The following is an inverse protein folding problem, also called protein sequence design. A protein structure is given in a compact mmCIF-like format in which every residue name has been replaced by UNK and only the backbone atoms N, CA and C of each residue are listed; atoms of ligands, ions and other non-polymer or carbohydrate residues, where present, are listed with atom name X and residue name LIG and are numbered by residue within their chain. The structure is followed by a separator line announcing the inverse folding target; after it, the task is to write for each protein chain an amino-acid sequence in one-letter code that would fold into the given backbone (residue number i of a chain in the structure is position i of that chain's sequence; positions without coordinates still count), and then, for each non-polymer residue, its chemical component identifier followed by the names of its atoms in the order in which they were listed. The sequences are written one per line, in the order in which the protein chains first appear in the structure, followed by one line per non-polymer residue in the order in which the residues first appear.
data_IF_641835030664
#
_entry.id   IF_641835030664
#
_cell.length_a   1.000
_cell.length_b   1.000
_cell.length_c   1.000
_cell.angle_alpha   90.00
_cell.angle_beta   90.00
_cell.angle_gamma   90.00
#
_symmetry.space_group_name_H-M   'P 1'
#
loop_
_entity.id
_entity.type
_entity.pdbx_description
1 polymer ?
#
# COMPACT_ATOMS: atom_id res chain seq x y z
N UNK A 1 20.49 -33.67 20.81
CA UNK A 1 20.92 -32.18 21.20
C UNK A 1 20.13 -31.26 20.89
N UNK A 2 19.23 -30.44 21.53
CA UNK A 2 18.58 -29.51 20.59
C UNK A 2 19.20 -28.52 20.71
N UNK A 3 19.11 -27.78 19.29
CA UNK A 3 20.16 -26.53 19.03
C UNK A 3 19.12 -25.46 19.98
N UNK A 4 19.99 -24.55 20.79
CA UNK A 4 19.51 -23.69 21.58
C UNK A 4 18.84 -22.48 19.90
N UNK A 5 17.80 -22.66 19.95
CA UNK A 5 17.02 -21.29 19.67
C UNK A 5 17.54 -20.01 20.05
N UNK A 6 18.88 -19.55 18.67
CA UNK A 6 19.04 -18.60 18.56
C UNK A 6 17.79 -17.01 18.90
N UNK A 7 18.38 -16.28 20.08
CA UNK A 7 16.90 -15.11 20.73
C UNK A 7 17.16 -14.61 18.99
N UNK A 8 16.01 -14.24 18.08
CA UNK A 8 15.75 -13.11 17.37
C UNK A 8 15.20 -12.04 18.08
N UNK A 9 15.82 -11.37 18.00
CA UNK A 9 15.77 -9.52 19.20
C UNK A 9 15.58 -8.42 17.65
N UNK A 10 13.88 -7.99 17.73
CA UNK A 10 14.24 -7.06 17.02
C UNK A 10 14.16 -5.22 17.21
N UNK A 11 15.19 -4.47 17.07
CA UNK A 11 15.45 -2.81 17.31
C UNK A 11 14.05 -2.37 17.03
N UNK A 12 13.65 -1.60 18.16
CA UNK A 12 12.30 -0.65 17.46
C UNK A 12 12.92 0.63 17.82
N UNK A 13 12.58 1.79 17.78
CA UNK A 13 13.11 3.11 17.09
C UNK A 13 12.11 3.97 18.36
N UNK A 14 12.43 4.80 18.14
CA UNK A 14 11.23 5.76 19.13
C UNK A 14 9.77 5.94 18.95
N UNK A 15 9.36 5.68 17.65
CA UNK A 15 8.38 5.88 17.04
C UNK A 15 7.65 4.61 16.80
N UNK A 16 8.28 3.47 16.98
CA UNK A 16 7.92 2.03 17.50
C UNK A 16 7.65 1.26 15.21
N UNK A 17 8.84 1.48 14.96
CA UNK A 17 9.39 0.75 13.89
C UNK A 17 10.51 0.32 13.72
N UNK A 18 10.51 -0.52 12.75
CA UNK A 18 12.13 -1.37 12.91
C UNK A 18 13.46 0.10 12.80
N UNK A 19 14.05 -0.35 13.26
CA UNK A 19 15.15 0.68 13.59
C UNK A 19 16.14 0.53 12.09
N UNK A 20 16.87 1.84 12.10
CA UNK A 20 17.79 2.20 11.09
C UNK A 20 17.22 2.41 9.69
N UNK A 21 15.72 2.50 9.61
CA UNK A 21 14.87 2.88 8.34
C UNK A 21 14.79 4.42 8.17
N UNK A 22 15.17 5.43 8.60
CA UNK A 22 15.66 6.95 8.51
C UNK A 22 15.08 7.44 7.89
N UNK A 23 15.72 6.95 6.09
CA UNK A 23 16.39 7.41 4.65
C UNK A 23 14.98 6.72 4.22
N UNK A 24 13.64 6.47 4.56
CA UNK A 24 12.45 6.09 3.55
C UNK A 24 11.45 7.18 4.08
N UNK A 25 10.68 7.20 3.22
CA UNK A 25 9.81 7.97 3.04
C UNK A 25 8.75 7.78 4.00
N UNK A 26 7.92 7.63 4.78
CA UNK A 26 6.85 7.63 5.37
C UNK A 26 5.30 8.29 5.12
N UNK A 27 5.50 9.61 4.34
CA UNK A 27 4.42 9.97 4.35
C UNK A 27 3.25 9.26 2.94
N UNK A 28 2.41 9.79 3.50
CA UNK A 28 1.39 9.07 2.28
C UNK A 28 1.55 9.93 0.64
N UNK A 29 1.78 9.07 0.11
CA UNK A 29 2.27 9.16 -1.82
C UNK A 29 0.91 8.42 -2.51
N UNK A 30 0.28 9.44 -3.64
CA UNK A 30 -0.21 9.30 -4.14
C UNK A 30 0.65 9.03 -5.86
N UNK A 31 0.44 7.64 -6.37
CA UNK A 31 1.07 7.79 -8.17
C UNK A 31 -0.22 7.30 -8.97
N UNK A 32 -0.57 8.46 -9.54
CA UNK A 32 -1.70 8.16 -10.24
C UNK A 32 -1.50 7.17 -11.74
N UNK A 33 -0.25 6.84 -11.88
CA UNK A 33 0.26 6.21 -13.27
C UNK A 33 1.56 5.23 -12.93
N UNK A 34 1.42 4.98 -11.60
CA UNK A 34 2.54 4.13 -11.50
C UNK A 34 2.28 2.84 -12.15
N UNK A 35 1.55 1.98 -12.98
CA UNK A 35 1.54 0.72 -13.59
C UNK A 35 0.70 1.42 -14.51
N UNK A 36 1.18 1.01 -15.47
CA UNK A 36 0.77 0.73 -17.34
C UNK A 36 0.06 -0.28 -17.14
N UNK A 37 -1.06 0.05 -17.60
CA UNK A 37 -1.67 -1.53 -17.51
C UNK A 37 -2.51 -1.21 -19.08
N UNK A 38 -1.85 -1.87 -19.76
CA UNK A 38 -1.66 -2.14 -21.46
C UNK A 38 -3.19 -3.20 -21.93
N UNK A 39 -3.60 -2.72 -23.22
CA UNK A 39 -4.61 -3.57 -23.31
C UNK A 39 -4.46 -4.25 -23.85
N UNK A 40 -4.84 -5.94 -23.24
CA UNK A 40 -4.13 -6.95 -24.26
C UNK A 40 -4.38 -7.24 -25.84
N UNK A 41 -5.27 -6.26 -26.48
CA UNK A 41 -4.94 -6.27 -27.99
C UNK A 41 -3.75 -4.87 -28.50
N UNK A 42 -3.03 -4.59 -27.71
CA UNK A 42 -2.31 -3.56 -27.68
C UNK A 42 -0.78 -4.24 -28.71
N UNK A 43 -0.57 -4.09 -29.97
CA UNK A 43 0.95 -4.65 -30.40
C UNK A 43 1.69 -4.42 -30.50
N UNK A 44 2.39 -3.49 -28.96
CA UNK A 44 3.29 -3.05 -28.51
C UNK A 44 3.68 -4.22 -27.52
N UNK A 45 5.49 -4.05 -27.23
CA UNK A 45 5.87 -5.01 -27.04
C UNK A 45 5.91 -5.80 -26.21
N UNK A 46 5.89 -6.86 -25.47
CA UNK A 46 5.15 -7.56 -24.47
C UNK A 46 5.94 -7.08 -23.03
N UNK A 47 7.25 -6.38 -23.61
CA UNK A 47 8.24 -6.48 -22.69
C UNK A 47 8.08 -4.67 -21.91
N UNK A 48 6.76 -3.67 -22.25
CA UNK A 48 6.63 -2.61 -21.99
C UNK A 48 5.64 -2.28 -21.35
N UNK A 49 4.98 -3.51 -20.75
CA UNK A 49 4.03 -2.90 -19.45
C UNK A 49 3.28 -4.61 -18.76
N UNK A 50 2.57 -4.07 -18.08
CA UNK A 50 1.48 -5.20 -17.07
C UNK A 50 0.31 -5.15 -18.61
N UNK A 51 0.08 -6.54 -19.07
CA UNK A 51 -1.47 -6.82 -19.87
C UNK A 51 -2.54 -6.43 -18.30
N UNK A 52 -3.28 -5.87 -18.97
CA UNK A 52 -4.17 -5.34 -17.70
C UNK A 52 -5.54 -6.68 -16.97
N UNK A 53 -5.87 -7.27 -18.53
CA UNK A 53 -6.81 -8.92 -18.19
C UNK A 53 -6.31 -9.88 -17.31
N UNK A 54 -4.40 -9.87 -17.99
CA UNK A 54 -3.56 -11.10 -17.38
C UNK A 54 -3.41 -11.09 -16.05
N UNK A 55 -3.63 -9.76 -15.49
CA UNK A 55 -2.74 -9.40 -14.39
C UNK A 55 -4.07 -9.02 -13.50
N UNK A 56 -4.29 -8.99 -13.77
CA UNK A 56 -6.39 -9.43 -12.87
C UNK A 56 -6.38 -10.50 -12.75
N UNK A 57 -6.68 -11.39 -13.77
CA UNK A 57 -6.92 -13.32 -13.96
C UNK A 57 -5.72 -13.94 -13.35
N UNK A 58 -4.64 -13.31 -13.00
CA UNK A 58 -3.51 -13.84 -12.14
C UNK A 58 -4.06 -13.33 -10.55
N UNK A 59 -4.50 -11.91 -10.48
CA UNK A 59 -4.54 -11.50 -9.36
C UNK A 59 -5.42 -12.09 -8.66
N UNK A 60 -6.90 -12.66 -9.08
CA UNK A 60 -8.10 -13.75 -8.82
C UNK A 60 -7.41 -14.72 -8.16
N UNK A 61 -6.57 -15.35 -9.43
CA UNK A 61 -6.15 -16.42 -8.83
C UNK A 61 -5.30 -16.77 -7.69
N UNK A 62 -4.35 -15.62 -7.67
CA UNK A 62 -3.80 -15.98 -6.03
C UNK A 62 -4.58 -14.98 -4.94
N UNK A 63 -5.57 -14.37 -5.06
CA UNK A 63 -6.71 -14.43 -3.93
C UNK A 63 -7.26 -15.39 -3.31
N UNK A 64 -6.05 -16.08 -2.22
CA UNK A 64 -6.24 -17.44 -1.59
C UNK A 64 -6.73 -16.71 -0.01
N UNK A 65 -6.75 -15.56 0.68
CA UNK A 65 -6.95 -15.26 1.84
C UNK A 65 -5.32 -14.97 2.62
N UNK A 66 -4.42 -15.66 1.86
CA UNK A 66 -3.13 -15.48 2.32
C UNK A 66 -2.16 -14.53 1.92
N UNK A 67 -0.97 -14.27 2.58
CA UNK A 67 0.29 -13.23 1.98
C UNK A 67 1.32 -14.19 1.89
N UNK A 68 2.30 -13.48 0.87
CA UNK A 68 3.65 -13.91 0.12
C UNK A 68 4.58 -13.65 0.54
N UNK A 69 5.97 -14.22 0.41
CA UNK A 69 7.16 -13.26 0.86
C UNK A 69 7.87 -13.68 -0.47
N UNK A 70 8.51 -12.09 -0.54
CA UNK A 70 9.23 -12.04 -1.60
C UNK A 70 10.71 -11.42 -1.22
N UNK A 71 11.78 -12.51 -0.57
CA UNK A 71 13.05 -11.07 -0.29
C UNK A 71 13.83 -10.64 -1.46
N UNK A 72 14.52 -9.38 -0.66
CA UNK A 72 14.61 -8.60 -1.39
C UNK A 72 16.19 -8.98 -2.60
N UNK A 73 16.61 -10.24 -2.25
CA UNK A 73 17.63 -10.62 -3.08
C UNK A 73 16.74 -11.69 -4.20
N UNK A 74 15.66 -12.34 -3.94
CA UNK A 74 14.58 -13.29 -5.03
C UNK A 74 14.39 -12.72 -6.32
N UNK A 75 14.96 -13.85 -7.20
CA UNK A 75 13.97 -13.57 -8.25
C UNK A 75 12.92 -13.60 -8.38
N UNK A 76 12.09 -12.51 -9.06
CA UNK A 76 10.29 -12.84 -9.54
C UNK A 76 10.39 -13.83 -10.30
N UNK A 77 9.37 -14.64 -10.04
CA UNK A 77 9.18 -15.79 -10.88
C UNK A 77 7.97 -15.88 -12.00
N UNK A 78 6.75 -14.85 -11.20
CA UNK A 78 5.53 -14.47 -12.12
C UNK A 78 5.63 -13.05 -12.00
N UNK A 79 4.65 -12.59 -12.60
CA UNK A 79 4.07 -11.29 -13.71
C UNK A 79 3.68 -10.70 -11.41
N UNK A 80 2.75 -11.33 -10.93
CA UNK A 80 2.54 -10.41 -9.49
C UNK A 80 3.80 -10.51 -8.26
N UNK A 81 5.12 -11.60 -8.67
CA UNK A 81 6.56 -11.26 -7.88
C UNK A 81 7.33 -10.04 -8.72
N UNK A 82 6.96 -9.94 -9.75
CA UNK A 82 8.06 -8.52 -10.52
C UNK A 82 7.05 -7.52 -10.21
N UNK A 83 5.56 -7.38 -10.07
CA UNK A 83 5.27 -6.13 -9.53
C UNK A 83 5.49 -6.06 -7.93
N UNK A 84 5.61 -6.78 -7.01
CA UNK A 84 5.77 -6.99 -5.79
C UNK A 84 7.62 -6.75 -5.76
N UNK A 85 8.30 -6.76 -6.66
CA UNK A 85 9.69 -6.30 -6.80
C UNK A 85 9.48 -4.75 -7.43
N UNK A 86 8.59 -4.17 -7.65
CA UNK A 86 8.95 -3.02 -8.45
C UNK A 86 8.25 -2.57 -7.57
N UNK A 87 7.59 -2.53 -6.64
CA UNK A 87 6.92 -1.70 -5.42
C UNK A 87 8.08 -1.90 -5.00
N UNK A 88 8.70 -2.92 -4.22
CA UNK A 88 10.24 -2.62 -3.04
C UNK A 88 11.15 -1.75 -3.36
N UNK A 89 11.62 -2.10 -5.03
CA UNK A 89 12.59 -1.18 -5.37
C UNK A 89 12.39 0.02 -5.28
N UNK A 90 11.06 0.46 -5.46
CA UNK A 90 10.69 2.05 -5.19
C UNK A 90 10.44 2.37 -3.91
N UNK A 91 10.49 1.99 -3.45
CA UNK A 91 10.63 2.62 -1.63
C UNK A 91 11.59 2.34 -0.82
N UNK A 92 12.50 1.34 -1.69
CA UNK A 92 13.73 1.23 -0.53
C UNK A 92 14.64 1.47 -1.63
N UNK A 93 14.74 2.63 -2.37
CA UNK A 93 16.57 2.34 -3.67
C UNK A 93 17.63 1.55 -3.31
N UNK A 94 18.47 1.18 -3.92
CA UNK A 94 19.69 0.19 -3.70
C UNK A 94 20.47 0.37 -2.98
N UNK A 95 21.07 1.58 -3.23
CA UNK A 95 21.30 2.61 -1.76
C UNK A 95 21.33 2.86 -0.65
N UNK A 96 19.71 2.97 -0.53
CA UNK A 96 19.06 2.64 0.90
C UNK A 96 19.17 1.50 1.34
N UNK A 97 19.00 0.50 0.81
CA UNK A 97 19.06 -0.83 1.10
C UNK A 97 20.54 -1.35 1.51
N UNK A 98 21.72 -0.52 0.57
CA UNK A 98 23.03 -1.18 1.32
C UNK A 98 22.88 -0.11 2.43
N UNK A 99 22.76 1.14 2.57
CA UNK A 99 23.30 1.63 4.06
C UNK A 99 22.38 1.04 5.25
N UNK A 100 20.87 0.58 4.84
CA UNK A 100 20.50 -0.07 6.12
C UNK A 100 21.29 -1.58 6.21
N UNK A 101 21.61 -2.24 5.20
CA UNK A 101 22.57 -3.62 5.40
C UNK A 101 23.50 -2.67 5.81
N UNK A 102 24.78 -2.36 5.52
CA UNK A 102 25.65 -1.82 6.28
C UNK A 102 25.31 -0.44 7.83
N UNK A 103 24.27 -0.37 8.07
CA UNK A 103 24.26 -0.17 9.46
C UNK A 103 23.78 -0.80 10.71
N UNK A 104 23.29 -2.25 9.96
CA UNK A 104 22.71 -3.30 10.47
C UNK A 104 23.80 -4.37 10.56
N UNK A 105 24.74 -4.72 10.02
CA UNK A 105 25.61 -6.09 9.84
C UNK A 105 26.45 -6.67 10.98
N UNK A 106 26.08 -6.09 11.98
CA UNK A 106 26.62 -6.75 12.92
C UNK A 106 24.87 -6.95 13.51
N UNK A 107 24.05 -7.11 13.27
CA UNK A 107 22.70 -7.41 13.93
C UNK A 107 22.29 -8.42 12.76
N UNK A 108 22.83 -8.43 11.17
CA UNK A 108 21.91 -8.97 10.26
C UNK A 108 22.19 -10.28 10.83
N UNK A 109 22.18 -11.35 11.61
CA UNK A 109 21.96 -12.53 12.08
C UNK A 109 20.95 -12.77 12.90
N UNK A 110 19.66 -12.38 11.74
CA UNK A 110 18.47 -12.94 11.90
C UNK A 110 17.62 -13.85 11.24
N UNK A 111 17.47 -15.12 11.45
CA UNK A 111 17.08 -16.32 10.41
C UNK A 111 18.28 -16.80 9.76
N UNK A 112 18.27 -18.38 10.02
CA UNK A 112 18.86 -19.43 9.11
C UNK A 112 20.23 -19.45 9.10
N UNK A 113 20.93 -18.31 9.06
CA UNK A 113 22.48 -18.31 8.64
C UNK A 113 22.17 -17.70 7.27
N UNK A 114 21.55 -16.92 6.68
CA UNK A 114 21.43 -15.93 5.42
C UNK A 114 21.51 -14.74 5.38
N UNK A 115 22.60 -13.88 5.55
CA UNK A 115 22.32 -12.65 4.85
C UNK A 115 21.35 -12.44 4.21
N UNK A 116 20.59 -11.27 4.59
CA UNK A 116 19.44 -11.03 3.68
C UNK A 116 17.64 -11.91 3.81
N UNK A 117 17.41 -12.70 4.75
CA UNK A 117 16.36 -12.87 4.65
C UNK A 117 15.01 -12.33 5.88
N UNK A 118 15.45 -10.89 5.86
CA UNK A 118 14.69 -9.99 7.05
C UNK A 118 14.16 -8.65 5.80
N UNK A 119 14.62 -8.76 4.76
CA UNK A 119 14.53 -7.54 3.80
C UNK A 119 13.90 -8.28 2.66
N UNK A 120 12.77 -7.66 2.32
CA UNK A 120 11.73 -8.02 1.69
C UNK A 120 10.14 -7.60 1.54
N UNK A 121 9.38 -7.75 0.23
CA UNK A 121 8.17 -7.61 0.01
C UNK A 121 7.01 -9.04 0.85
N UNK A 122 6.46 -8.55 1.29
CA UNK A 122 5.11 -9.21 2.07
C UNK A 122 4.08 -8.81 0.56
N UNK A 123 3.42 -9.67 -0.23
CA UNK A 123 2.39 -9.07 -1.09
C UNK A 123 1.20 -9.71 -0.80
N UNK A 124 -0.31 -9.25 -1.30
CA UNK A 124 -1.13 -10.59 -1.84
C UNK A 124 -2.26 -9.55 -2.54
N UNK A 125 -2.93 -10.62 -2.77
CA UNK A 125 -4.00 -9.83 -4.04
C UNK A 125 -5.62 -9.58 -3.28
N UNK A 126 -6.00 -9.04 -3.47
CA UNK A 126 -7.83 -8.84 -2.86
C UNK A 126 -8.39 -8.05 -3.69
N UNK A 127 -9.56 -9.07 -3.71
CA UNK A 127 -10.88 -8.99 -4.79
C UNK A 127 -12.09 -8.78 -3.74
N UNK A 128 -12.65 -8.01 -4.17
CA UNK A 128 -14.24 -7.30 -3.68
C UNK A 128 -14.93 -7.22 -4.31
N UNK A 129 -16.03 -8.24 -4.31
CA UNK A 129 -17.43 -7.85 -5.59
C UNK A 129 -18.72 -7.85 -5.04
N UNK A 130 -19.91 -7.40 -5.33
CA UNK A 130 -21.15 -7.77 -4.91
C UNK A 130 -21.06 -9.39 -4.85
N UNK A 131 -22.39 -9.58 -3.86
CA UNK A 131 -22.90 -10.65 -3.54
C UNK A 131 -21.81 -11.66 -2.69
N UNK A 132 -20.33 -11.29 -2.36
CA UNK A 132 -19.61 -12.17 -1.64
C UNK A 132 -20.09 -12.46 -0.54
N UNK A 133 -20.82 -12.84 -0.22
CA UNK A 133 -21.14 -12.73 1.86
C UNK A 133 -20.31 -12.28 2.79
N UNK A 134 -20.55 -10.88 3.19
CA UNK A 134 -19.68 -9.95 3.50
C UNK A 134 -18.47 -9.68 3.45
N UNK A 135 -17.85 -10.10 2.35
CA UNK A 135 -16.73 -9.59 1.91
C UNK A 135 -16.35 -8.07 1.55
N UNK A 136 -17.66 -7.39 0.63
CA UNK A 136 -16.97 -6.29 0.19
C UNK A 136 -16.47 -4.87 0.86
N UNK A 137 -16.17 -4.82 1.80
CA UNK A 137 -15.21 -4.47 2.95
C UNK A 137 -14.03 -4.73 3.23
N UNK A 138 -12.74 -3.97 3.15
CA UNK A 138 -12.34 -3.99 4.59
C UNK A 138 -12.07 -3.48 5.42
N UNK A 139 -12.40 -3.82 6.65
CA UNK A 139 -11.78 -3.44 8.10
C UNK A 139 -10.94 -2.74 8.34
N UNK A 140 -11.19 -1.72 9.10
CA UNK A 140 -9.93 -1.01 9.59
C UNK A 140 -9.37 -1.92 10.29
N UNK A 141 -7.86 -1.85 10.22
CA UNK A 141 -6.83 -2.35 10.79
C UNK A 141 -5.32 -1.61 10.68
N UNK A 142 -4.53 -2.37 11.29
CA UNK A 142 -3.00 -2.23 10.89
C UNK A 142 -2.64 -3.61 10.57
N UNK A 143 -1.62 -3.50 9.17
CA UNK A 143 -0.76 -4.19 9.36
C UNK A 143 0.10 -4.82 9.72
N UNK A 144 0.22 -5.75 10.37
CA UNK A 144 1.28 -6.51 11.45
C UNK A 144 1.46 -7.84 11.15
N UNK A 145 2.82 -8.00 11.70
CA UNK A 145 2.91 -9.64 11.91
C UNK A 145 2.44 -9.97 13.26
N UNK A 146 1.33 -11.11 12.05
CA UNK A 146 0.08 -11.33 12.75
C UNK A 146 0.42 -13.01 14.07
N UNK A 147 1.59 -13.56 13.58
CA UNK A 147 1.55 -14.64 14.38
C UNK A 147 2.69 -14.26 15.58
N UNK A 148 3.35 -12.99 15.51
CA UNK A 148 4.10 -12.72 16.62
C UNK A 148 3.01 -12.14 17.71
N UNK A 149 1.82 -11.63 16.90
CA UNK A 149 0.58 -10.73 18.20
C UNK A 149 -0.07 -11.53 19.21
N UNK A 150 0.08 -13.12 17.95
CA UNK A 150 -0.83 -14.45 18.59
C UNK A 150 -0.04 -15.11 19.53
N UNK A 151 1.40 -15.01 18.91
CA UNK A 151 2.19 -15.51 20.13
C UNK A 151 2.53 -14.96 21.23
N UNK A 152 2.68 -13.45 21.30
CA UNK A 152 3.78 -12.70 21.98
C UNK A 152 2.88 -11.61 22.54
N UNK A 153 1.76 -11.19 21.80
CA UNK A 153 1.07 -9.64 22.11
C UNK A 153 2.18 -8.56 21.61
N UNK A 154 3.05 -9.26 20.92
CA UNK A 154 4.17 -7.99 20.20
C UNK A 154 3.67 -7.38 19.36
N UNK A 155 3.43 -6.29 18.47
CA UNK A 155 2.91 -5.73 17.62
C UNK A 155 4.13 -4.91 16.88
N UNK A 156 4.56 -5.79 15.43
CA UNK A 156 5.23 -5.10 14.97
C UNK A 156 5.11 -4.65 13.26
N UNK A 157 5.42 -3.56 12.67
CA UNK A 157 4.60 -3.11 11.30
C UNK A 157 5.32 -3.24 10.23
N UNK A 158 4.68 -3.15 9.08
CA UNK A 158 5.77 -3.06 8.17
C UNK A 158 6.32 -1.63 8.26
N UNK A 159 7.48 -1.37 7.62
CA UNK A 159 8.01 0.20 7.55
C UNK A 159 7.22 0.90 6.21
N UNK A 160 6.42 0.57 5.43
CA UNK A 160 5.88 0.56 4.35
C UNK A 160 4.65 -0.07 3.89
N UNK A 161 3.24 0.43 4.34
CA UNK A 161 2.12 -0.59 3.50
C UNK A 161 1.51 0.20 2.29
N UNK A 162 1.20 -0.71 1.20
CA UNK A 162 1.00 0.02 -0.10
C UNK A 162 -0.34 -0.53 -1.09
N UNK A 163 -0.89 0.27 -1.51
CA UNK A 163 -2.44 -0.56 -2.35
C UNK A 163 -2.04 0.44 -3.67
N UNK A 164 -2.13 -0.65 -4.64
CA UNK A 164 -2.30 -0.58 -6.29
C UNK A 164 -3.53 -0.88 -6.92
N UNK A 165 -3.97 -0.42 -7.07
CA UNK A 165 -5.76 -0.81 -7.88
C UNK A 165 -5.66 -1.11 -8.99
N UNK A 166 -5.72 -2.14 -9.47
CA UNK A 166 -5.98 -2.95 -11.03
C UNK A 166 -7.62 -2.83 -11.62
N UNK A 167 -8.51 -2.42 -10.69
CA UNK A 167 -9.85 -1.92 -11.17
C UNK A 167 -9.96 -0.54 -11.06
N UNK A 168 -10.92 0.64 -11.74
CA UNK A 168 -11.40 1.96 -11.31
C UNK A 168 -12.17 1.78 -10.52
N UNK A 169 -13.33 0.89 -10.34
CA UNK A 169 -14.23 1.42 -9.21
C UNK A 169 -14.23 0.13 -7.69
N UNK A 170 -14.92 0.79 -6.86
CA UNK A 170 -15.15 -0.31 -5.59
C UNK A 170 -14.97 0.77 -4.63
N UNK A 171 -14.97 0.45 -3.32
CA UNK A 171 -14.38 1.20 -2.11
C UNK A 171 -12.91 2.13 -2.20
N UNK A 172 -13.04 3.06 -1.91
CA UNK A 172 -11.75 4.13 -1.90
C UNK A 172 -10.93 3.43 -0.18
N UNK A 173 -9.70 3.09 -0.63
CA UNK A 173 -8.65 3.09 0.91
C UNK A 173 -8.68 4.52 1.66
N UNK A 174 -8.89 4.36 2.87
CA UNK A 174 -8.75 4.86 3.46
C UNK A 174 -7.99 5.02 4.82
N UNK A 175 -6.94 5.88 4.73
CA UNK A 175 -6.12 5.74 5.63
C UNK A 175 -5.82 7.11 7.02
N UNK A 176 -5.71 6.55 8.12
CA UNK A 176 -5.94 7.47 8.91
C UNK A 176 -4.40 7.64 9.68
N UNK A 177 -3.43 9.15 10.11
CA UNK A 177 -2.84 8.93 10.96
C UNK A 177 -2.96 8.40 12.26
N UNK A 178 -3.25 7.45 12.98
CA UNK A 178 -3.35 6.77 14.06
C UNK A 178 -2.36 5.29 14.02
N UNK A 179 -1.21 5.16 15.03
CA UNK A 179 -0.80 3.84 15.52
C UNK A 179 -1.51 3.30 16.01
N UNK A 180 -1.27 1.72 16.40
CA UNK A 180 -1.25 0.86 17.07
C UNK A 180 -0.07 1.15 18.23
N UNK A 181 -0.22 0.77 19.57
CA UNK A 181 0.67 0.12 20.69
C UNK A 181 1.62 -0.25 20.23
N UNK A 182 2.57 -1.16 20.26
CA UNK A 182 3.69 -1.70 20.37
C UNK A 182 3.40 -3.00 21.15
N UNK A 183 2.54 -3.06 22.43
CA UNK A 183 1.64 -4.21 23.07
C UNK A 183 0.62 -4.21 22.98
N UNK A 184 -0.26 -5.48 23.12
CA UNK A 184 -1.67 -5.71 23.32
C UNK A 184 -2.27 -5.56 24.20
N UNK A 185 -1.14 -5.63 25.50
CA UNK A 185 -1.61 -5.05 26.70
C UNK A 185 -2.09 -3.52 26.83
N UNK A 186 -1.44 -2.80 26.01
CA UNK A 186 -1.68 -1.39 25.88
C UNK A 186 -2.87 -1.04 25.78
N UNK A 187 -4.31 -1.30 26.41
CA UNK A 187 -5.73 -1.60 25.43
C UNK A 187 -5.96 0.34 25.02
N UNK A 188 -5.52 1.56 26.00
CA UNK A 188 -5.94 2.08 25.85
C UNK A 188 -5.03 2.63 24.33
N UNK A 189 -3.66 2.25 23.81
CA UNK A 189 -3.25 3.14 22.84
C UNK A 189 -4.15 2.58 21.55
N UNK A 190 -5.12 1.56 21.48
CA UNK A 190 -5.92 1.46 20.37
C UNK A 190 -6.84 2.38 20.07
N UNK A 191 -7.24 3.34 21.34
CA UNK A 191 -8.33 4.17 21.19
C UNK A 191 -7.81 5.87 20.87
N UNK A 192 -9.12 6.81 20.64
CA UNK A 192 -8.46 8.13 21.17
C UNK A 192 -8.44 9.08 19.36
N UNK A 193 -7.87 9.75 19.28
CA UNK A 193 -8.33 10.48 18.22
C UNK A 193 -7.03 10.32 17.15
N UNK A 194 -8.11 10.72 16.13
CA UNK A 194 -7.38 10.91 14.91
C UNK A 194 -6.92 12.11 14.61
N UNK A 195 -5.27 12.37 14.06
CA UNK A 195 -4.88 13.72 13.79
C UNK A 195 -5.08 13.93 12.43
N UNK A 196 -5.31 13.35 11.45
CA UNK A 196 -5.75 13.32 9.87
C UNK A 196 -5.69 11.70 9.51
N UNK A 197 -6.57 12.50 7.96
CA UNK A 197 -5.93 10.79 7.17
C UNK A 197 -6.28 11.41 5.42
N UNK A 198 -6.20 9.98 5.11
CA UNK A 198 -5.87 10.64 3.57
C UNK A 198 -7.00 9.16 2.87
N UNK A 199 -8.13 9.67 2.01
CA UNK A 199 -8.50 8.83 1.21
C UNK A 199 -8.48 8.81 -0.42
N UNK A 200 -8.29 7.72 -0.85
CA UNK A 200 -7.82 7.13 -2.40
C UNK A 200 -8.61 5.91 -2.90
N UNK A 201 -9.78 7.08 -4.14
CA UNK A 201 -10.52 6.17 -4.66
C UNK A 201 -9.96 5.54 -5.80
N UNK A 202 -10.46 4.03 -6.26
CA UNK A 202 -9.77 3.24 -7.18
C UNK A 202 -9.79 4.09 -8.36
N UNK A 203 -8.54 3.73 -9.04
CA UNK A 203 -7.91 4.14 -10.57
C UNK A 203 -7.73 2.88 -11.08
N UNK A 204 -7.60 2.21 -12.11
CA UNK A 204 -6.83 1.40 -13.06
C UNK A 204 -5.35 2.02 -13.37
N UNK A 205 -4.39 0.95 -12.31
CA UNK A 205 -2.68 1.52 -12.69
C UNK A 205 -2.62 2.72 -11.53
N UNK A 206 -3.06 2.98 -10.30
CA UNK A 206 -2.51 4.09 -8.97
C UNK A 206 -2.21 2.89 -8.16
N UNK A 207 -1.06 4.13 -7.64
CA UNK A 207 -0.54 3.31 -6.52
C UNK A 207 -0.50 4.12 -5.69
N UNK A 208 -0.74 3.81 -3.88
CA UNK A 208 -0.52 4.59 -2.63
C UNK A 208 0.53 4.07 -1.96
N UNK A 209 1.20 4.68 -1.27
CA UNK A 209 2.47 4.47 0.32
C UNK A 209 1.80 4.92 1.40
N UNK A 210 2.10 4.31 2.37
CA UNK A 210 1.79 5.31 3.42
C UNK A 210 3.05 4.21 4.77
N UNK A 211 3.01 4.99 5.55
CA UNK A 211 3.32 4.74 6.76
C UNK A 211 2.73 3.29 7.08
N UNK A 212 3.90 2.47 7.23
CA UNK A 212 3.23 1.02 7.50
C UNK A 212 2.41 1.09 8.95
N UNK A 213 2.53 1.71 10.21
CA UNK A 213 1.58 1.42 11.41
C UNK A 213 0.28 2.61 11.13
N UNK A 214 -0.25 3.03 10.30
CA UNK A 214 -1.41 3.52 9.80
C UNK A 214 -2.35 2.58 10.01
N UNK A 215 -3.66 3.07 10.72
CA UNK A 215 -4.45 2.55 10.91
C UNK A 215 -5.71 2.94 9.30
N UNK A 216 -5.55 1.52 8.71
CA UNK A 216 -6.24 2.19 7.48
C UNK A 216 -7.79 0.44 6.67
N UNK A 217 -8.40 0.86 6.33
CA UNK A 217 -9.25 0.15 5.73
C UNK A 217 -10.39 0.58 4.08
N UNK A 218 -10.85 -0.48 3.83
CA UNK A 218 -11.91 0.36 2.68
C UNK A 218 -13.53 -0.35 3.07
N UNK A 219 -14.20 1.05 3.51
CA UNK A 219 -15.40 0.63 3.51
C UNK A 219 -16.31 1.05 2.38
N UNK A 220 -17.21 -0.56 2.14
CA UNK A 220 -18.35 0.36 0.37
C UNK A 220 -19.18 1.40 0.70
N UNK A 221 -19.40 1.91 1.80
CA UNK A 221 -20.06 3.06 2.39
C UNK A 221 -19.44 4.50 2.02
N UNK A 222 -18.20 4.25 1.81
CA UNK A 222 -17.57 5.23 1.21
C UNK A 222 -17.28 5.39 -0.51
N UNK A 223 -17.88 4.21 -1.01
CA UNK A 223 -17.81 3.98 -2.76
C UNK A 223 -18.19 4.82 -3.39
N UNK A 224 -18.23 5.31 -4.33
CA UNK A 224 -18.87 6.40 -5.20
C UNK A 224 -20.00 5.56 -5.72
N UNK A 225 -21.31 5.80 -5.43
CA UNK A 225 -22.65 5.73 -5.93
C UNK A 225 -22.59 4.63 -7.23
N UNK A 226 -22.25 5.54 -8.20
CA UNK A 226 -21.72 4.73 -9.77
C UNK A 226 -20.90 3.00 -9.61
N UNK A 227 -20.50 3.65 -9.18
CA UNK A 227 -19.32 2.01 -8.79
C UNK A 227 -20.22 0.95 -8.25
N UNK A 228 -21.11 1.42 -7.27
CA UNK A 228 -22.43 0.55 -6.54
C UNK A 228 -23.11 0.09 -7.56
N UNK A 229 -23.80 0.95 -8.45
CA UNK A 229 -25.03 0.67 -9.50
C UNK A 229 -24.10 -0.61 -10.77
N UNK A 230 -23.07 0.10 -11.03
CA UNK A 230 -23.04 -0.10 -12.30
C UNK A 230 -21.93 -1.44 -12.30
N UNK A 231 -21.32 -2.39 -11.25
CA UNK A 231 -21.10 -3.57 -10.65
C UNK A 231 -19.83 -3.15 -9.97
N UNK A 232 -19.92 -3.36 -8.85
CA UNK A 232 -18.49 -3.06 -8.02
C UNK A 232 -17.89 -4.54 -8.48
N UNK A 233 -16.44 -3.81 -8.44
CA UNK A 233 -15.55 -5.09 -8.52
C UNK A 233 -14.10 -3.96 -8.32
N UNK A 234 -14.05 -4.00 -6.82
CA UNK A 234 -12.22 -3.84 -6.24
C UNK A 234 -11.56 -4.83 -6.51
N UNK A 235 -10.81 -4.54 -7.25
CA UNK A 235 -9.16 -5.79 -7.24
C UNK A 235 -8.09 -4.76 -6.71
N UNK A 236 -7.14 -5.14 -5.55
CA UNK A 236 -5.79 -4.33 -5.78
C UNK A 236 -4.45 -5.45 -5.29
N UNK A 237 -3.87 -4.89 -5.39
CA UNK A 237 -2.57 -5.39 -5.48
C UNK A 237 -1.50 -4.99 -4.24
N UNK A 238 -1.76 -5.19 -3.38
CA UNK A 238 -0.85 -4.84 -1.89
C UNK A 238 0.36 -5.24 -1.62
N UNK A 239 1.34 -4.57 -1.09
CA UNK A 239 2.95 -4.89 -0.73
C UNK A 239 3.12 -4.13 0.55
N UNK A 240 3.21 -4.55 1.32
CA UNK A 240 4.28 -4.57 2.73
C UNK A 240 5.30 -4.73 2.41
N UNK A 241 6.34 -3.74 2.81
CA UNK A 241 7.41 -2.98 3.30
C UNK A 241 8.29 -3.46 4.28
N UNK A 242 9.35 -4.64 4.29
CA UNK A 242 9.93 -4.86 5.23
C UNK A 242 11.08 -4.42 5.19
N UNK A 243 12.00 -4.74 6.03
CA UNK A 243 13.75 -4.74 6.03
C UNK A 243 13.67 -4.67 7.46
N UNK A 244 15.10 -5.64 7.88
CA UNK A 244 15.11 -6.06 9.14
C UNK A 244 14.23 -6.40 9.87
N UNK A 245 13.18 -7.19 9.55
CA UNK A 245 12.16 -8.12 9.85
C UNK A 245 11.67 -8.83 8.09
N UNK A 246 11.64 -10.13 8.72
CA UNK A 246 10.38 -11.05 8.11
C UNK A 246 9.20 -11.22 9.01
N UNK A 247 8.26 -10.96 8.56
CA UNK A 247 6.62 -11.44 9.08
C UNK A 247 6.93 -12.91 9.55
N UNK A 248 6.68 -13.67 10.93
CA UNK A 248 6.35 -15.00 10.68
C UNK A 248 4.90 -15.58 10.32
N UNK A 249 5.14 -16.94 9.67
CA UNK A 249 3.85 -17.61 8.98
C UNK A 249 4.06 -16.80 7.64
N UNK A 250 4.56 -16.04 7.59
CA UNK A 250 4.45 -15.97 5.53
C UNK A 250 5.64 -16.58 4.56
N UNK A 251 5.32 -17.56 3.81
CA UNK A 251 5.98 -18.30 3.25
C UNK A 251 5.66 -17.22 1.49
N UNK A 252 7.03 -17.93 0.75
CA UNK A 252 7.05 -17.67 -0.28
C UNK A 252 5.75 -18.12 -1.69
N UNK A 253 5.06 -17.85 -2.07
CA UNK A 253 4.28 -18.26 -3.02
C UNK A 253 4.27 -20.07 -4.34
N UNK A 254 4.02 -20.63 -3.53
CA UNK A 254 3.81 -22.06 -3.41
C UNK A 254 4.07 -22.18 -5.36
N UNK A 255 5.08 -23.54 -5.49
CA UNK A 255 5.96 -23.48 -6.77
C UNK A 255 4.64 -24.01 -7.67
N UNK A 256 3.98 -24.53 -7.29
CA UNK A 256 2.82 -25.82 -7.71
C UNK A 256 2.18 -25.11 -8.10
N UNK A 257 1.59 -23.57 -8.22
CA UNK A 257 0.77 -22.51 -8.12
C UNK A 257 1.51 -21.56 -9.38
N UNK A 258 2.47 -21.58 -10.05
CA UNK A 258 3.42 -20.75 -11.62
C UNK A 258 2.18 -21.01 -12.30
N UNK A 259 2.37 -22.64 -12.54
CA UNK A 259 1.89 -23.06 -13.88
C UNK A 259 0.27 -22.05 -14.29
N UNK A 260 0.11 -21.96 -13.50
CA UNK A 260 -1.67 -20.56 -13.35
C UNK A 260 -0.95 -19.34 -13.58
N UNK A 261 -0.13 -18.90 -13.56
CA UNK A 261 0.43 -17.31 -13.37
C UNK A 261 0.81 -16.93 -14.68
N UNK A 262 0.62 -15.59 -15.08
CA UNK A 262 1.89 -15.51 -15.89
C UNK A 262 2.90 -15.31 -15.68
N UNK A 263 3.74 -15.96 -16.56
CA UNK A 263 5.31 -15.89 -16.14
C UNK A 263 5.88 -14.79 -15.64
N UNK A 264 6.92 -14.54 -14.84
CA UNK A 264 7.52 -13.12 -14.93
C UNK A 264 7.49 -12.29 -16.60
N UNK A 265 7.54 -11.15 -16.52
CA UNK A 265 7.27 -11.00 -17.88
C UNK A 265 8.80 -10.83 -18.29
N UNK A 266 9.08 -10.86 -19.71
CA UNK A 266 10.43 -10.64 -20.54
C UNK A 266 10.90 -9.54 -20.27
N UNK A 267 10.65 -8.86 -19.29
CA UNK A 267 11.79 -7.70 -18.94
C UNK A 267 13.32 -7.69 -18.55
N UNK A 268 13.89 -7.66 -20.02
CA UNK A 268 15.29 -7.66 -19.38
C UNK A 268 15.69 -6.81 -18.43
N UNK A 269 16.51 -7.15 -17.83
CA UNK A 269 16.67 -6.25 -16.68
C UNK A 269 16.69 -4.89 -16.89
N UNK A 270 16.92 -4.09 -18.37
CA UNK A 270 17.06 -3.17 -18.28
C UNK A 270 15.17 -2.66 -18.27
N UNK A 271 14.29 -3.37 -18.76
CA UNK A 271 12.98 -3.01 -19.02
C UNK A 271 12.09 -3.17 -17.40
N UNK A 272 12.86 -3.95 -16.63
CA UNK A 272 12.94 -3.50 -14.93
C UNK A 272 13.44 -1.93 -14.51
N UNK A 273 14.58 -2.48 -14.97
CA UNK A 273 15.29 -0.95 -14.98
C UNK A 273 14.66 0.60 -15.23
N UNK A 274 13.85 0.24 -16.26
CA UNK A 274 12.89 1.25 -17.12
C UNK A 274 11.64 1.73 -16.40
N UNK A 275 11.43 0.35 -15.80
CA UNK A 275 9.70 0.67 -15.39
C UNK A 275 10.02 1.48 -13.44
N UNK A 276 11.21 1.03 -13.17
CA UNK A 276 11.76 1.26 -11.80
C UNK A 276 12.42 2.98 -12.52
N UNK A 277 13.02 3.25 -13.31
CA UNK A 277 13.33 4.52 -13.77
C UNK A 277 12.30 5.48 -13.78
N UNK A 278 11.23 4.92 -14.52
CA UNK A 278 9.65 5.55 -14.86
C UNK A 278 8.93 6.48 -13.80
N UNK A 279 8.44 4.93 -12.69
CA UNK A 279 8.28 5.50 -11.81
C UNK A 279 8.82 5.87 -10.78
N UNK A 280 10.01 6.28 -10.75
CA UNK A 280 11.28 7.40 -10.12
C UNK A 280 10.71 8.84 -10.61
N UNK A 281 10.94 8.79 -12.14
CA UNK A 281 10.56 10.14 -12.92
C UNK A 281 9.19 10.63 -12.31
N UNK A 282 8.17 10.33 -12.66
CA UNK A 282 7.09 10.70 -12.22
C UNK A 282 6.62 11.52 -11.16
N UNK A 283 7.72 11.32 -10.01
CA UNK A 283 7.78 12.38 -9.19
C UNK A 283 8.09 13.92 -8.50
N UNK A 284 8.89 14.26 -9.73
CA UNK A 284 10.23 15.31 -10.39
C UNK A 284 8.85 16.42 -10.30
N UNK A 285 7.96 15.77 -10.94
CA UNK A 285 6.44 17.15 -11.20
C UNK A 285 5.73 17.12 -10.12
N UNK A 286 5.69 16.56 -8.92
CA UNK A 286 4.63 16.82 -8.15
C UNK A 286 4.93 17.13 -6.77
N UNK A 287 6.51 17.32 -6.39
CA UNK A 287 7.04 17.77 -5.86
C UNK A 287 6.71 19.59 -4.89
N UNK A 288 5.83 20.00 -6.02
CA UNK A 288 5.33 21.43 -5.43
C UNK A 288 4.54 22.04 -4.07
N UNK A 289 5.23 22.14 -3.25
CA UNK A 289 5.01 22.72 -1.94
C UNK A 289 3.25 23.38 -2.26
N UNK A 290 2.40 23.20 -1.46
CA UNK A 290 1.32 23.20 -1.33
C UNK A 290 1.32 24.38 -0.11
N UNK A 291 1.24 25.70 -0.18
CA UNK A 291 0.93 26.57 0.56
C UNK A 291 -0.44 26.93 0.64
N UNK A 292 -0.74 26.37 2.12
CA UNK A 292 -2.35 27.42 2.03
C UNK A 292 -2.05 29.03 1.97
N UNK A 293 -2.53 29.19 0.99
CA UNK A 293 -3.23 30.70 0.42
C UNK A 293 -4.21 31.19 1.84
N UNK A 294 -3.80 31.61 2.96
CA UNK A 294 -4.23 32.37 4.23
C UNK A 294 -4.49 33.37 4.05
N UNK A 295 -5.34 34.06 2.53
CA UNK A 295 -4.79 35.67 2.71
C UNK A 295 -4.98 36.36 1.14
N UNK A 296 -6.46 36.35 0.99
CA UNK A 296 -7.41 37.23 0.40
C UNK A 296 -8.54 37.69 0.25
N UNK A 297 -8.79 38.82 1.26
CA UNK A 297 -9.93 39.58 1.16
C UNK A 297 -10.06 40.04 -0.01
N UNK A 298 -11.00 39.89 -0.45
CA UNK A 298 -11.96 40.24 -1.73
C UNK A 298 -13.61 40.74 -1.58
N UNK A 299 -13.94 41.79 -1.44
CA UNK A 299 -15.08 42.01 -1.51
C UNK A 299 -16.36 41.69 -2.63
N UNK A 300 -17.35 41.14 -1.54
CA UNK A 300 -18.70 41.11 -2.47
C UNK A 300 -19.83 41.65 -2.11
N UNK A 301 -20.30 42.67 -3.09
CA UNK A 301 -21.07 43.73 -3.01
C UNK A 301 -22.64 42.89 -2.82
N UNK A 302 -23.51 43.54 -1.66
CA UNK A 302 -24.45 43.31 -1.47
C UNK A 302 -25.53 43.94 -2.11
N UNK A 303 -26.43 43.66 -2.61
CA UNK A 303 -28.13 43.71 -3.04
C UNK A 303 -28.52 42.13 -3.19
N UNK A 304 -29.89 42.13 -2.97
CA UNK A 304 -30.69 42.67 -1.95
C UNK A 304 -31.47 41.61 -1.34
N UNK A 305 -33.01 42.03 -0.49
CA UNK A 305 -33.90 41.50 -0.49
C UNK A 305 -34.62 40.28 0.38
N UNK A 306 -35.34 40.24 1.22
CA UNK A 306 -35.46 39.20 2.30
C UNK A 306 -36.56 38.45 1.46
N UNK A 307 -36.67 37.13 1.95
CA UNK A 307 -38.24 36.96 2.72
C UNK A 307 -37.92 35.13 3.57
N UNK A 308 -38.29 34.98 5.12
CA UNK A 308 -37.79 34.55 5.95
C UNK A 308 -37.96 33.16 5.56
N UNK A 309 -37.77 31.82 6.45
CA UNK A 309 -38.46 30.80 7.05
C UNK A 309 -37.25 29.34 6.65
N UNK A 310 -36.28 28.74 7.87
CA UNK A 310 -36.34 27.50 7.76
C UNK A 310 -35.60 26.56 7.29
N UNK A 311 -34.50 26.18 6.61
CA UNK A 311 -33.70 25.43 5.84
C UNK A 311 -32.85 24.70 7.47
N UNK A 312 -33.03 23.53 7.68
CA UNK A 312 -31.77 22.29 7.82
C UNK A 312 -30.54 22.83 7.68
N UNK A 313 -29.56 22.28 8.07
CA UNK A 313 -27.89 22.69 7.42
C UNK A 313 -27.66 21.80 7.05
N UNK A 314 -28.29 21.06 5.71
CA UNK A 314 -27.75 20.50 4.77
C UNK A 314 -25.89 21.14 4.50
N UNK A 315 -25.40 19.81 4.38
CA UNK A 315 -23.69 19.98 3.94
C UNK A 315 -23.96 19.91 2.62
N UNK A 316 -23.89 20.55 1.79
CA UNK A 316 -23.89 20.91 0.55
C UNK A 316 -22.39 20.99 -0.11
N UNK A 317 -22.09 19.41 -0.09
CA UNK A 317 -20.31 19.37 -0.69
C UNK A 317 -20.83 19.55 -2.12
N UNK A 318 -19.86 20.71 -2.47
CA UNK A 318 -19.79 21.02 -4.08
C UNK A 318 -18.61 20.29 -4.38
N UNK A 319 -19.63 18.65 -5.33
CA UNK A 319 -18.33 18.13 -5.81
C UNK A 319 -17.70 19.38 -6.98
N UNK A 320 -16.09 19.57 -6.56
CA UNK A 320 -15.50 20.09 -7.89
C UNK A 320 -15.02 19.26 -8.84
N UNK A 321 -15.12 19.75 -10.25
CA UNK A 321 -14.92 18.78 -11.22
C UNK A 321 -13.21 18.57 -11.42
N UNK A 322 -13.43 17.56 -11.35
CA UNK A 322 -12.05 16.69 -12.10
C UNK A 322 -10.16 17.49 -11.68
N UNK A 323 -10.05 15.49 -10.88
CA UNK A 323 -8.39 15.79 -11.08
C UNK A 323 -7.38 15.36 -9.62
N UNK A 324 -8.86 15.63 -8.42
CA UNK A 324 -8.17 15.20 -7.17
C UNK A 324 -8.12 13.52 -7.01
N UNK A 325 -6.86 12.58 -7.37
CA UNK A 325 -6.88 11.46 -6.84
C UNK A 325 -6.88 10.81 -5.73
N UNK A 326 -6.36 11.66 -4.33
CA UNK A 326 -6.50 11.65 -3.36
C UNK A 326 -6.37 12.88 -2.62
N UNK A 327 -7.43 12.42 -1.12
CA UNK A 327 -7.77 13.74 -0.81
C UNK A 327 -7.42 13.55 0.72
N UNK A 328 -7.14 14.68 1.05
CA UNK A 328 -5.96 14.76 2.95
C UNK A 328 -7.57 15.20 3.52
N UNK A 329 -7.58 14.69 4.16
CA UNK A 329 -8.77 14.40 5.78
C UNK A 329 -8.49 15.16 6.85
N UNK A 330 -8.94 16.94 7.06
CA UNK A 330 -8.65 17.21 8.53
C UNK A 330 -9.01 16.71 9.87
N UNK A 331 -8.26 17.22 10.39
CA UNK A 331 -8.36 16.74 12.06
C UNK A 331 -9.88 16.78 12.31
#
# INVERSE_FOLDING_TARGET
RRRASASASVAIDANGRVAGADALDFSFRSFPRFLLLRDDDDAGDPRDGFRAKALLRDATRAFVGESFWLAADAAPRCALESLARAVFDRHVPADVLRAFQQTNADEARFGDGRFGGGCGAEWWTQVRRVDDECREAVAFHWDKDEDLVDDFGVVVHPLISTVTYLTSSGAPTVVLEKTAPTSYAETDGFRGSIAGGFVSYPLAGKHVSFDGRFLHGASRELARPTDVEEGYERVTFLVNVWLGYKPRGIDAFPEEAFDALTPAPALGEDAHARERERVMSDDAHFGGAFETASGGRGRISNKGDADGGGGGGGLTHVFGDARQHALKLPP
#
